data_IF_760344994131
#
_entry.id   IF_760344994131
#
_cell.length_a   1.000
_cell.length_b   1.000
_cell.length_c   1.000
_cell.angle_alpha   90.00
_cell.angle_beta   90.00
_cell.angle_gamma   90.00
#
_symmetry.space_group_name_H-M   'P 1'
#
loop_
_entity.id
_entity.type
_entity.pdbx_description
1 polymer ?
#
# COMPACT_ATOMS: atom_id res chain seq x y z
N UNK A 1 27.55 34.01 -2.88
CA UNK A 1 27.38 33.53 -1.50
C UNK A 1 25.85 33.03 -1.53
N UNK A 2 24.86 34.16 -1.06
CA UNK A 2 23.55 33.16 -0.49
C UNK A 2 22.77 32.08 -1.57
N UNK A 3 22.95 32.71 -3.27
CA UNK A 3 22.75 31.46 -3.93
C UNK A 3 23.72 30.52 -3.83
N UNK A 4 24.97 30.38 -3.63
CA UNK A 4 25.53 28.92 -3.36
C UNK A 4 25.18 28.39 -1.96
N UNK A 5 24.92 28.84 -1.22
CA UNK A 5 24.19 28.33 0.30
C UNK A 5 22.50 27.78 -0.31
N UNK A 6 22.26 28.41 -0.71
CA UNK A 6 20.73 27.88 -0.69
C UNK A 6 20.99 26.59 -2.01
N UNK A 7 21.95 26.23 -3.35
CA UNK A 7 22.20 25.42 -4.22
C UNK A 7 23.02 24.33 -2.92
N UNK A 8 23.42 24.09 -2.21
CA UNK A 8 24.16 23.18 -1.40
C UNK A 8 23.02 22.09 -1.20
N UNK A 9 23.29 20.99 -1.02
CA UNK A 9 22.40 19.90 -0.49
C UNK A 9 22.82 19.40 1.07
N UNK A 10 21.95 20.58 1.39
CA UNK A 10 21.61 20.60 3.03
C UNK A 10 19.94 20.77 3.48
N UNK A 11 19.86 20.62 4.68
CA UNK A 11 18.41 20.67 5.20
C UNK A 11 18.39 22.32 5.22
N UNK A 12 16.88 21.87 4.95
CA UNK A 12 16.11 24.08 5.08
C UNK A 12 16.88 24.30 5.99
N UNK A 13 16.68 23.71 7.58
CA UNK A 13 17.37 24.37 8.90
C UNK A 13 18.53 24.66 8.91
N UNK A 14 19.75 23.98 8.26
CA UNK A 14 21.03 24.12 8.27
C UNK A 14 21.71 25.47 7.10
N UNK A 15 20.67 25.46 6.16
CA UNK A 15 20.39 26.53 4.84
C UNK A 15 19.96 27.86 5.55
N UNK A 16 18.71 28.03 6.16
CA UNK A 16 18.68 29.17 7.18
C UNK A 16 19.80 29.52 8.26
N UNK A 17 20.48 28.51 9.20
CA UNK A 17 21.71 29.55 9.74
C UNK A 17 22.56 29.46 8.87
N UNK A 18 23.48 29.24 8.23
CA UNK A 18 24.37 29.71 7.24
C UNK A 18 23.90 30.67 6.49
N UNK A 19 22.59 31.44 6.17
CA UNK A 19 22.37 32.75 5.96
C UNK A 19 22.64 33.42 7.06
N UNK A 20 21.90 33.07 8.37
CA UNK A 20 21.88 33.97 9.05
C UNK A 20 23.40 34.47 9.91
N UNK A 21 24.46 33.56 9.57
CA UNK A 21 26.37 33.55 9.75
C UNK A 21 26.58 34.66 8.63
N UNK A 22 25.74 34.25 7.80
CA UNK A 22 26.45 35.60 6.37
C UNK A 22 25.87 36.94 6.58
N UNK A 23 24.37 36.90 6.29
CA UNK A 23 23.65 38.58 6.63
C UNK A 23 24.25 39.55 6.90
N UNK A 24 25.29 39.51 8.02
CA UNK A 24 25.74 40.71 8.76
C UNK A 24 26.65 41.39 7.26
N UNK A 25 27.25 40.39 7.05
CA UNK A 25 28.23 40.82 5.68
C UNK A 25 27.43 41.81 4.52
N UNK A 26 26.44 41.80 4.72
CA UNK A 26 25.83 43.23 3.61
C UNK A 26 25.94 44.41 4.25
N UNK A 27 25.88 44.56 5.70
CA UNK A 27 26.11 45.88 6.47
C UNK A 27 27.72 46.36 6.13
N UNK A 28 27.85 47.63 6.42
CA UNK A 28 28.94 48.36 6.66
C UNK A 28 30.06 48.01 7.54
N UNK A 29 29.75 47.75 8.83
CA UNK A 29 30.42 47.26 9.88
C UNK A 29 29.55 45.45 10.39
N UNK A 30 29.74 45.10 9.46
CA UNK A 30 29.43 43.25 9.84
C UNK A 30 30.21 42.65 11.02
N UNK A 31 31.28 42.85 11.35
CA UNK A 31 31.59 42.52 13.17
C UNK A 31 31.27 43.12 14.09
N UNK A 32 30.54 43.89 13.44
CA UNK A 32 29.85 44.74 14.74
C UNK A 32 28.21 43.86 14.65
N UNK A 33 27.81 43.40 13.73
CA UNK A 33 26.63 43.25 13.53
C UNK A 33 26.01 41.51 13.86
N UNK A 34 24.94 41.50 14.22
CA UNK A 34 24.24 40.40 14.27
C UNK A 34 22.68 40.38 13.39
N UNK A 35 22.41 39.01 13.51
CA UNK A 35 21.51 38.94 12.52
C UNK A 35 20.27 37.69 12.95
N UNK A 36 18.78 37.52 12.62
CA UNK A 36 18.03 37.19 12.78
C UNK A 36 17.12 36.78 11.65
N UNK A 37 16.69 35.76 11.47
CA UNK A 37 15.90 34.68 10.73
C UNK A 37 14.89 34.32 11.21
N UNK A 38 13.59 35.32 11.22
CA UNK A 38 12.14 34.44 11.60
C UNK A 38 11.51 34.12 10.66
N UNK A 39 10.56 32.82 10.19
CA UNK A 39 9.94 32.28 10.01
C UNK A 39 9.14 31.39 10.62
N UNK A 40 7.41 31.90 10.97
CA UNK A 40 6.90 30.84 11.56
C UNK A 40 7.29 30.92 13.08
N UNK A 41 7.13 30.16 13.90
CA UNK A 41 7.46 29.73 15.11
C UNK A 41 9.32 29.27 15.06
N UNK A 42 9.84 29.24 13.98
CA UNK A 42 11.39 29.27 13.81
C UNK A 42 12.03 30.66 13.65
N UNK A 43 13.31 30.44 14.60
CA UNK A 43 14.24 31.34 14.78
C UNK A 43 15.81 30.92 14.68
N UNK A 44 16.42 31.65 13.36
CA UNK A 44 17.50 31.40 13.11
C UNK A 44 18.61 32.23 13.20
N UNK A 45 19.89 31.87 13.63
CA UNK A 45 20.63 33.37 14.65
C UNK A 45 22.37 33.31 13.73
N UNK A 46 22.45 34.58 14.01
CA UNK A 46 24.05 34.57 13.40
C UNK A 46 24.69 33.75 15.20
N UNK A 47 26.36 33.43 14.93
CA UNK A 47 26.85 32.83 16.14
C UNK A 47 26.98 33.84 17.37
N UNK A 48 27.12 34.64 17.08
CA UNK A 48 27.28 35.94 18.84
C UNK A 48 25.98 36.97 18.08
N UNK A 49 24.55 36.05 18.16
CA UNK A 49 23.61 37.08 18.50
C UNK A 49 23.35 37.78 19.75
N UNK A 50 23.13 39.44 19.32
CA UNK A 50 22.60 40.33 20.45
C UNK A 50 21.94 41.16 19.85
N UNK A 51 20.73 41.67 20.30
CA UNK A 51 19.85 42.49 19.69
C UNK A 51 20.77 43.94 20.32
N UNK A 52 20.88 44.60 19.44
CA UNK A 52 21.92 45.93 19.54
C UNK A 52 20.92 47.17 19.79
N UNK A 53 21.48 48.49 19.85
CA UNK A 53 20.64 49.68 19.97
C UNK A 53 20.10 50.10 18.25
N UNK A 54 20.62 49.46 17.28
CA UNK A 54 20.07 49.87 15.73
C UNK A 54 19.72 48.64 15.51
N UNK A 55 18.70 48.80 14.47
CA UNK A 55 18.13 47.94 14.30
C UNK A 55 17.81 47.75 12.75
N UNK A 56 17.81 47.26 11.51
CA UNK A 56 17.23 47.20 10.30
C UNK A 56 16.35 45.82 10.28
N UNK A 57 15.55 45.86 9.91
CA UNK A 57 14.77 44.70 9.37
C UNK A 57 14.17 44.68 7.79
N UNK A 58 14.12 43.66 7.42
CA UNK A 58 12.84 43.63 6.01
C UNK A 58 12.13 42.47 6.36
N UNK A 59 10.97 42.26 5.74
CA UNK A 59 9.50 41.51 5.70
C UNK A 59 9.27 40.86 4.42
N UNK A 60 8.97 39.86 4.38
CA UNK A 60 8.04 39.17 2.69
C UNK A 60 7.14 38.12 3.65
N UNK A 61 6.33 38.39 2.54
CA UNK A 61 5.35 36.98 2.93
C UNK A 61 5.31 36.01 1.33
N UNK A 62 5.85 34.74 1.95
CA UNK A 62 5.98 33.58 0.86
C UNK A 62 4.27 33.72 0.32
N UNK A 63 4.13 33.73 -0.95
CA UNK A 63 2.78 33.68 -1.89
C UNK A 63 1.92 32.45 -1.32
N UNK A 64 1.98 31.24 -0.64
CA UNK A 64 1.39 30.30 -0.35
C UNK A 64 1.15 30.36 1.48
N UNK A 65 1.45 31.06 1.94
CA UNK A 65 1.68 31.19 3.42
C UNK A 65 0.18 32.48 4.02
N UNK A 66 -0.14 32.43 4.69
CA UNK A 66 -0.70 33.58 5.71
C UNK A 66 0.22 34.33 6.43
N UNK A 67 -0.49 35.14 6.56
CA UNK A 67 0.21 36.39 7.22
C UNK A 67 1.11 36.03 8.34
N UNK A 68 0.48 34.93 9.07
CA UNK A 68 0.95 34.66 10.82
C UNK A 68 2.43 33.97 10.28
N UNK A 69 2.67 33.69 9.34
CA UNK A 69 4.09 32.80 8.77
C UNK A 69 4.70 33.74 7.62
N UNK A 70 4.86 35.44 8.30
CA UNK A 70 5.95 36.10 7.35
C UNK A 70 7.34 35.64 7.93
N UNK A 71 8.13 35.82 6.41
CA UNK A 71 9.75 35.81 6.91
C UNK A 71 10.12 37.52 7.66
N UNK A 72 11.13 37.72 8.45
CA UNK A 72 11.53 38.62 8.73
C UNK A 72 12.89 37.85 8.98
N UNK A 73 13.80 39.08 8.05
CA UNK A 73 15.21 39.10 8.63
C UNK A 73 15.76 40.98 9.36
N UNK A 74 16.09 40.55 10.48
CA UNK A 74 16.52 41.56 11.31
C UNK A 74 17.75 41.74 11.44
N UNK A 75 18.49 42.78 11.37
CA UNK A 75 20.02 43.09 11.97
C UNK A 75 19.70 44.17 12.48
N UNK A 76 21.27 43.99 13.48
CA UNK A 76 21.18 44.91 14.86
C UNK A 76 22.84 45.61 15.08
N UNK A 77 22.86 46.58 15.22
CA UNK A 77 24.26 46.96 15.38
C UNK A 77 24.31 46.94 16.92
N UNK A 78 25.66 46.38 17.17
CA UNK A 78 25.66 45.95 18.84
C UNK A 78 26.82 47.58 20.04
N UNK A 79 27.33 47.78 19.29
CA UNK A 79 27.76 48.49 19.58
C UNK A 79 29.00 49.91 18.96
N UNK A 80 27.93 50.68 17.77
CA UNK A 80 27.79 51.36 16.83
C UNK A 80 27.96 52.91 17.68
N UNK A 81 29.21 53.42 17.53
CA UNK A 81 29.39 54.64 18.02
C UNK A 81 29.03 56.22 16.46
N UNK A 82 28.07 56.83 16.48
CA UNK A 82 27.91 57.59 15.10
C UNK A 82 28.64 58.94 15.64
N UNK A 83 28.98 59.63 15.02
CA UNK A 83 29.51 61.30 14.88
C UNK A 83 28.48 61.86 14.23
N UNK A 84 28.02 63.19 14.85
CA UNK A 84 26.42 63.57 14.39
C UNK A 84 26.28 63.84 13.23
N UNK A 85 24.70 63.43 12.74
CA UNK A 85 24.03 63.19 11.33
C UNK A 85 24.36 62.14 10.32
N UNK A 86 25.09 61.30 11.16
CA UNK A 86 24.66 60.15 10.29
C UNK A 86 23.82 58.84 10.48
N UNK A 87 22.80 58.34 9.80
CA UNK A 87 22.13 57.45 10.09
C UNK A 87 22.78 56.15 10.32
N UNK A 88 22.52 55.10 11.05
CA UNK A 88 22.86 53.97 11.90
C UNK A 88 23.09 53.29 10.26
N UNK A 89 21.95 52.97 9.13
CA UNK A 89 21.91 52.09 7.98
C UNK A 89 21.60 52.81 6.75
N UNK A 90 22.47 52.74 5.52
CA UNK A 90 21.90 53.07 4.67
C UNK A 90 20.65 53.09 3.60
N UNK A 91 20.70 53.72 2.59
CA UNK A 91 19.03 53.40 1.73
C UNK A 91 19.95 51.98 1.39
N UNK A 92 21.00 51.88 0.53
CA UNK A 92 21.95 50.92 -0.17
C UNK A 92 21.74 49.20 0.50
N UNK A 93 22.40 49.19 2.00
CA UNK A 93 22.05 47.83 2.80
C UNK A 93 20.57 47.69 3.35
N UNK A 94 19.37 48.60 2.78
CA UNK A 94 18.07 48.30 3.29
C UNK A 94 17.42 47.85 2.15
N UNK A 95 17.93 47.88 0.60
CA UNK A 95 17.68 47.68 -0.58
C UNK A 95 18.36 46.27 -0.91
N UNK A 96 19.63 45.80 -0.07
CA UNK A 96 20.06 44.86 0.03
C UNK A 96 19.59 43.55 0.92
N UNK A 97 19.06 44.34 1.39
CA UNK A 97 18.26 43.16 2.79
C UNK A 97 16.81 42.58 2.13
N UNK A 98 16.20 43.77 1.42
CA UNK A 98 14.61 43.95 0.79
C UNK A 98 14.88 42.94 0.10
N UNK A 99 16.02 42.57 -1.08
CA UNK A 99 16.05 42.16 -2.24
C UNK A 99 16.29 40.32 -1.72
N UNK A 100 17.44 40.35 -0.44
CA UNK A 100 17.98 38.95 0.02
C UNK A 100 16.13 38.20 0.69
N UNK A 101 15.22 39.24 1.54
CA UNK A 101 13.95 38.89 1.64
C UNK A 101 13.25 38.49 0.71
N UNK A 102 13.32 38.76 -1.01
CA UNK A 102 12.09 38.58 -1.75
C UNK A 102 12.93 37.08 -2.40
N UNK A 103 14.47 36.83 -2.28
CA UNK A 103 15.05 35.59 -2.70
C UNK A 103 14.17 34.36 -1.71
N UNK A 104 15.04 34.66 -0.42
CA UNK A 104 14.76 33.95 0.76
C UNK A 104 12.67 33.22 0.79
N UNK A 105 12.10 34.42 0.33
CA UNK A 105 10.56 34.05 0.17
C UNK A 105 10.35 33.16 -0.82
N UNK A 106 10.89 33.37 -2.23
CA UNK A 106 10.70 32.77 -3.34
C UNK A 106 11.31 31.21 -2.92
N UNK A 107 12.85 31.15 -2.34
CA UNK A 107 12.99 29.87 -2.34
C UNK A 107 12.12 28.97 -1.11
N UNK A 108 11.92 29.63 -0.11
CA UNK A 108 10.63 28.51 0.84
C UNK A 108 9.27 28.34 0.21
N UNK A 109 8.93 29.18 -0.68
CA UNK A 109 8.18 28.67 -1.70
C UNK A 109 8.29 27.53 -2.26
N UNK A 110 9.17 27.92 -2.98
CA UNK A 110 9.46 26.12 -3.65
C UNK A 110 9.92 24.94 -2.93
N UNK A 111 10.27 25.10 -1.80
CA UNK A 111 10.46 24.05 -0.78
C UNK A 111 9.24 23.52 -0.18
N UNK A 112 8.62 24.53 -0.05
CA UNK A 112 7.34 24.28 0.83
C UNK A 112 6.21 23.67 -0.37
N UNK A 113 6.32 23.58 -1.68
CA UNK A 113 5.51 23.30 -2.77
C UNK A 113 6.49 21.81 -3.07
N UNK A 114 7.32 21.49 -2.81
CA UNK A 114 8.11 20.58 -3.74
C UNK A 114 8.07 19.50 -1.96
N UNK A 115 7.87 20.06 -0.74
CA UNK A 115 7.45 18.89 0.72
C UNK A 115 5.59 18.54 0.36
N UNK A 116 5.12 19.52 -0.39
CA UNK A 116 3.40 19.28 -0.64
C UNK A 116 3.67 18.44 -1.21
N UNK A 117 4.33 18.45 -2.49
CA UNK A 117 3.95 17.43 -3.87
C UNK A 117 4.76 16.25 -3.58
N UNK A 118 5.61 16.11 -2.48
CA UNK A 118 6.68 15.03 -1.95
C UNK A 118 5.47 14.28 -0.85
N UNK A 119 4.52 14.99 -0.12
CA UNK A 119 3.55 14.42 0.61
C UNK A 119 2.12 13.79 -0.10
N UNK A 120 2.30 14.95 -1.11
CA UNK A 120 0.69 14.44 -1.17
C UNK A 120 0.91 12.88 -2.28
N UNK A 121 2.44 13.19 -3.19
CA UNK A 121 2.85 11.66 -3.95
C UNK A 121 2.85 10.44 -2.66
N UNK A 122 3.20 10.66 -1.35
CA UNK A 122 3.65 9.52 -0.72
C UNK A 122 2.58 9.54 0.61
N UNK A 123 0.98 10.16 0.28
CA UNK A 123 -0.28 10.11 0.78
C UNK A 123 -0.84 8.96 -0.32
N UNK A 124 -0.90 9.73 -1.59
CA UNK A 124 -1.57 8.90 -2.56
C UNK A 124 -1.02 7.34 -2.91
N UNK A 125 0.35 7.22 -2.41
CA UNK A 125 1.00 5.78 -2.29
C UNK A 125 0.62 5.20 -1.17
N UNK A 126 0.33 5.86 0.22
CA UNK A 126 0.25 5.01 1.08
C UNK A 126 -1.68 4.36 1.57
N UNK A 127 -2.27 5.13 0.33
CA UNK A 127 -3.69 5.05 0.60
C UNK A 127 -4.59 3.87 0.15
N UNK A 128 -3.69 3.63 -1.15
CA UNK A 128 -4.10 2.28 -2.09
C UNK A 128 -3.48 0.89 -1.82
N UNK A 129 -4.18 -0.29 -2.15
CA UNK A 129 -3.68 -1.68 -2.50
C UNK A 129 -3.01 -1.70 -3.56
N UNK A 130 -2.45 -0.73 -4.21
CA UNK A 130 -1.40 -0.49 -5.21
C UNK A 130 -0.36 -0.14 -5.08
N UNK A 131 1.08 -1.17 -5.50
CA UNK A 131 2.24 -0.61 -5.54
C UNK A 131 2.94 -0.80 -6.78
N UNK A 132 3.30 1.14 -6.52
CA UNK A 132 3.58 1.49 -7.96
C UNK A 132 5.22 1.16 -7.85
N UNK A 133 5.81 0.58 -9.20
CA UNK A 133 7.11 0.10 -9.35
C UNK A 133 7.80 0.74 -10.89
N UNK A 134 8.83 0.63 -11.13
CA UNK A 134 9.73 0.73 -12.41
C UNK A 134 10.91 0.03 -12.86
N UNK A 135 10.47 -0.34 -14.37
CA UNK A 135 11.97 -1.61 -14.47
C UNK A 135 12.42 -0.79 -15.44
N UNK A 136 13.78 -0.98 -15.23
CA UNK A 136 14.17 -0.68 -16.13
C UNK A 136 14.01 -1.28 -18.17
N UNK A 137 15.47 -1.36 -18.90
CA UNK A 137 15.08 -1.70 -20.30
C UNK A 137 15.64 -3.49 -20.18
N UNK A 138 15.90 -3.65 -19.10
CA UNK A 138 16.57 -5.34 -18.97
C UNK A 138 15.84 -5.77 -17.84
N UNK A 139 14.62 -4.95 -17.37
CA UNK A 139 13.72 -5.75 -16.30
C UNK A 139 14.39 -5.53 -15.07
N UNK A 140 15.01 -4.87 -14.48
CA UNK A 140 15.75 -4.52 -13.45
C UNK A 140 14.69 -3.59 -12.73
N UNK A 141 14.51 -3.68 -11.10
CA UNK A 141 13.58 -2.65 -10.66
C UNK A 141 14.90 -1.39 -10.45
N UNK A 142 14.31 -0.18 -10.82
CA UNK A 142 14.71 1.10 -10.23
C UNK A 142 14.24 1.47 -9.67
N UNK A 143 12.46 1.50 -9.39
CA UNK A 143 11.89 2.00 -8.25
C UNK A 143 10.81 0.82 -7.80
N UNK A 144 10.27 0.81 -6.55
CA UNK A 144 8.78 0.02 -6.01
C UNK A 144 8.80 1.20 -4.78
N UNK A 145 7.63 1.06 -4.59
CA UNK A 145 7.14 1.83 -3.72
C UNK A 145 7.30 1.36 -2.18
N UNK A 146 7.18 1.97 -1.01
CA UNK A 146 7.89 1.74 0.45
C UNK A 146 6.51 0.62 0.70
N UNK A 147 5.35 0.46 0.28
CA UNK A 147 4.01 -0.21 0.26
C UNK A 147 4.80 -1.92 0.41
N UNK A 148 5.45 -1.86 -0.55
CA UNK A 148 6.07 -3.61 -0.63
C UNK A 148 6.28 -4.21 0.79
N UNK A 149 6.92 -3.24 1.31
CA UNK A 149 6.85 -3.91 2.99
C UNK A 149 6.09 -4.31 3.87
N UNK A 150 4.78 -4.15 3.51
CA UNK A 150 3.59 -4.90 3.94
C UNK A 150 3.42 -6.94 3.45
N UNK A 151 4.75 -6.88 2.19
CA UNK A 151 5.01 -8.52 2.02
C UNK A 151 5.98 -8.93 2.73
N UNK A 152 6.15 -8.08 3.23
CA UNK A 152 7.81 -8.56 4.46
C UNK A 152 9.19 -8.07 3.27
N UNK A 153 8.84 -7.49 2.08
CA UNK A 153 10.06 -7.35 1.07
C UNK A 153 10.69 -5.88 1.46
N UNK A 154 11.68 -5.44 0.73
CA UNK A 154 12.47 -4.55 1.30
C UNK A 154 12.70 -3.39 0.25
N UNK A 155 12.23 -2.37 -0.32
CA UNK A 155 12.85 -1.96 -1.44
C UNK A 155 14.22 -1.58 -1.98
N UNK A 156 14.70 -1.54 -0.92
CA UNK A 156 16.53 -1.48 -0.72
C UNK A 156 17.34 -2.68 -1.13
N UNK A 157 16.26 -3.54 -0.80
CA UNK A 157 17.05 -4.97 -1.56
C UNK A 157 16.26 -5.26 -2.46
N UNK A 158 15.19 -4.50 -3.65
CA UNK A 158 14.96 -5.19 -4.53
C UNK A 158 15.26 -4.23 -5.58
N UNK A 159 16.27 -3.15 -5.50
CA UNK A 159 16.91 -2.08 -6.28
C UNK A 159 17.87 -2.84 -6.76
N UNK A 160 18.10 -3.14 -8.20
CA UNK A 160 19.09 -3.92 -9.24
C UNK A 160 18.91 -5.07 -9.67
N UNK A 161 17.46 -5.74 -8.76
CA UNK A 161 17.39 -7.60 -8.76
C UNK A 161 16.61 -6.67 -10.10
N UNK A 162 16.64 -8.63 -10.69
CA UNK A 162 15.35 -8.64 -11.85
C UNK A 162 14.35 -8.67 -11.40
N UNK A 163 13.31 -8.47 -12.04
CA UNK A 163 11.89 -8.32 -11.02
C UNK A 163 10.87 -9.75 -11.02
N UNK A 164 12.10 -10.71 -12.56
CA UNK A 164 11.28 -11.67 -11.81
C UNK A 164 11.83 -12.75 -11.19
N UNK A 165 12.97 -12.52 -10.70
CA UNK A 165 13.11 -13.34 -9.37
C UNK A 165 12.42 -13.48 -8.12
N UNK A 166 10.95 -12.36 -7.94
CA UNK A 166 10.16 -12.15 -7.38
C UNK A 166 8.85 -13.08 -7.67
N UNK A 167 8.57 -12.81 -8.92
CA UNK A 167 7.67 -13.97 -9.72
C UNK A 167 7.70 -15.13 -9.27
N UNK A 168 6.39 -15.73 -8.68
CA UNK A 168 6.19 -17.52 -8.75
C UNK A 168 6.55 -17.73 -9.81
N UNK A 169 7.47 -18.90 -10.11
CA UNK A 169 8.09 -20.38 -10.39
C UNK A 169 7.53 -20.77 -12.07
N UNK A 170 6.04 -20.42 -11.75
CA UNK A 170 5.18 -21.47 -12.84
C UNK A 170 4.64 -20.07 -13.54
N UNK A 171 4.74 -19.00 -13.32
CA UNK A 171 4.24 -17.92 -14.23
C UNK A 171 5.53 -16.95 -14.50
N UNK A 172 6.71 -17.13 -14.55
CA UNK A 172 7.88 -16.59 -14.80
C UNK A 172 8.33 -16.40 -15.78
N UNK A 173 7.15 -17.51 -17.11
CA UNK A 173 7.62 -17.52 -18.68
C UNK A 173 6.93 -16.66 -18.90
N UNK A 174 5.39 -16.93 -18.47
CA UNK A 174 4.60 -15.66 -19.04
C UNK A 174 4.54 -14.28 -18.84
N UNK A 175 5.23 -14.14 -17.55
CA UNK A 175 5.82 -12.89 -17.52
C UNK A 175 7.33 -12.29 -17.88
N UNK A 176 8.08 -12.84 -19.04
CA UNK A 176 9.14 -12.84 -19.40
C UNK A 176 8.60 -12.60 -20.98
N UNK A 177 7.38 -13.40 -21.41
CA UNK A 177 6.72 -13.36 -22.39
C UNK A 177 5.82 -11.99 -22.91
N UNK A 178 5.69 -11.37 -21.60
CA UNK A 178 4.76 -10.31 -21.37
C UNK A 178 5.74 -8.87 -21.89
N UNK A 179 6.92 -8.99 -20.57
CA UNK A 179 7.97 -7.83 -20.75
C UNK A 179 9.03 -8.20 -22.21
N UNK A 180 9.03 -9.01 -22.82
CA UNK A 180 9.57 -9.17 -24.28
C UNK A 180 8.66 -8.77 -25.20
N UNK A 181 7.27 -8.90 -25.15
CA UNK A 181 5.69 -8.55 -26.51
C UNK A 181 6.02 -6.52 -25.94
N UNK A 182 6.21 -6.12 -24.55
CA UNK A 182 6.24 -4.88 -25.03
C UNK A 182 7.38 -3.98 -25.40
N UNK A 183 8.58 -4.52 -25.70
CA UNK A 183 9.30 -4.29 -26.18
C UNK A 183 9.40 -4.06 -28.00
N UNK A 184 8.55 -4.64 -28.30
CA UNK A 184 8.22 -5.16 -29.70
C UNK A 184 6.83 -4.81 -30.62
N UNK A 185 5.90 -3.88 -29.69
CA UNK A 185 4.38 -3.74 -29.82
C UNK A 185 4.01 -2.92 -29.66
N UNK A 186 4.12 -1.44 -30.37
CA UNK A 186 3.06 -0.01 -29.91
C UNK A 186 1.46 -0.62 -28.87
N UNK A 187 1.54 0.06 -28.09
CA UNK A 187 0.49 0.74 -26.85
C UNK A 187 -0.62 -0.02 -27.06
N UNK A 188 -0.31 -1.44 -25.99
CA UNK A 188 -1.69 -1.90 -24.91
C UNK A 188 -1.24 -1.62 -23.39
N UNK A 189 -1.81 -0.92 -22.82
CA UNK A 189 -1.85 -1.21 -20.83
C UNK A 189 -1.97 -3.14 -21.11
N UNK A 190 -1.07 -3.99 -20.53
CA UNK A 190 -1.06 -5.14 -20.25
C UNK A 190 -1.60 -5.24 -19.15
N UNK A 191 -2.68 -5.97 -18.42
CA UNK A 191 -2.77 -6.39 -17.70
C UNK A 191 -2.61 -7.95 -17.50
N UNK A 192 -1.86 -8.25 -16.12
CA UNK A 192 -0.66 -9.38 -16.00
C UNK A 192 -1.08 -9.97 -14.11
N UNK A 193 -2.07 -10.80 -14.62
CA UNK A 193 -1.91 -11.29 -13.58
C UNK A 193 -1.20 -12.40 -12.98
N UNK A 194 0.05 -12.16 -12.39
CA UNK A 194 0.78 -12.71 -11.18
C UNK A 194 0.88 -13.07 -10.41
N UNK A 195 1.52 -14.40 -9.83
CA UNK A 195 1.64 -14.54 -7.89
C UNK A 195 3.48 -13.44 -7.85
N UNK A 196 2.96 -13.03 -6.98
CA UNK A 196 4.25 -12.87 -6.13
C UNK A 196 4.62 -13.26 -4.91
N UNK A 197 6.23 -14.19 -4.40
CA UNK A 197 6.18 -14.33 -3.56
C UNK A 197 6.87 -13.44 -2.05
N UNK A 198 6.22 -13.05 -1.71
CA UNK A 198 6.18 -12.51 -0.64
C UNK A 198 7.86 -12.79 0.36
N UNK A 199 8.51 -12.07 1.34
CA UNK A 199 9.58 -12.26 2.53
C UNK A 199 9.45 -13.73 3.05
N UNK A 200 8.00 -14.17 3.40
CA UNK A 200 7.65 -15.26 4.33
C UNK A 200 7.77 -16.39 2.95
N UNK A 201 7.91 -16.38 2.00
CA UNK A 201 7.57 -17.50 1.08
C UNK A 201 5.95 -17.78 0.49
N UNK A 202 5.31 -16.87 0.89
CA UNK A 202 3.72 -17.23 0.45
C UNK A 202 3.13 -16.59 -0.80
N UNK A 203 2.59 -16.98 -1.34
CA UNK A 203 2.36 -16.48 -2.64
C UNK A 203 1.20 -15.45 -2.81
N UNK A 204 1.05 -14.08 -3.58
CA UNK A 204 -0.08 -13.12 -3.55
C UNK A 204 -0.38 -12.84 -4.84
N UNK A 205 -1.57 -12.93 -4.88
CA UNK A 205 -1.80 -12.57 -6.79
C UNK A 205 -1.48 -11.19 -6.54
N UNK A 206 -0.82 -10.58 -7.66
CA UNK A 206 -1.31 -9.13 -7.86
C UNK A 206 -1.74 -9.24 -9.55
N UNK A 207 -2.73 -7.94 -9.90
CA UNK A 207 -3.19 -7.95 -10.98
C UNK A 207 -2.12 -6.79 -11.14
N UNK A 208 -1.29 -6.46 -12.44
CA UNK A 208 -0.08 -5.14 -12.70
C UNK A 208 -0.53 -4.56 -13.98
N UNK A 209 -1.17 -3.48 -13.90
CA UNK A 209 -1.27 -2.54 -15.01
C UNK A 209 0.25 -2.09 -15.18
N UNK A 210 0.23 -2.21 -17.09
CA UNK A 210 2.07 -1.72 -17.34
C UNK A 210 2.32 -1.09 -18.38
N UNK A 211 3.10 0.01 -18.41
CA UNK A 211 2.79 1.86 -18.83
C UNK A 211 4.58 1.19 -19.72
N UNK A 212 4.84 1.18 -21.11
CA UNK A 212 5.77 0.87 -21.35
C UNK A 212 6.25 2.50 -21.40
N UNK A 213 7.80 2.97 -21.41
CA UNK A 213 8.78 4.01 -21.30
C UNK A 213 9.53 4.08 -22.78
N UNK A 214 9.05 4.58 -23.47
CA UNK A 214 10.38 4.77 -24.59
C UNK A 214 10.78 6.57 -24.71
N UNK A 215 12.22 6.67 -25.33
CA UNK A 215 13.10 7.98 -26.09
C UNK A 215 12.16 8.30 -26.68
N UNK A 216 12.80 9.86 -26.98
CA UNK A 216 12.29 10.55 -28.46
C UNK A 216 12.50 9.73 -29.63
N UNK A 217 13.61 8.85 -29.44
CA UNK A 217 13.96 8.17 -30.82
C UNK A 217 12.72 6.90 -31.38
N UNK A 218 11.90 6.37 -30.08
CA UNK A 218 11.32 5.29 -29.68
C UNK A 218 12.04 4.12 -28.85
N UNK A 219 13.04 3.61 -28.82
CA UNK A 219 13.83 3.09 -28.15
C UNK A 219 13.63 2.53 -27.12
N UNK A 220 12.77 1.45 -26.46
CA UNK A 220 12.76 1.36 -25.24
C UNK A 220 13.36 1.40 -23.81
N UNK A 221 12.75 1.94 -23.23
CA UNK A 221 13.67 2.55 -21.40
C UNK A 221 13.35 1.75 -20.73
N UNK A 222 12.22 1.20 -20.34
CA UNK A 222 11.89 0.37 -19.49
C UNK A 222 10.39 0.57 -19.33
N UNK A 223 9.66 -0.02 -18.02
CA UNK A 223 8.07 0.05 -17.87
C UNK A 223 8.30 0.95 -16.79
N UNK A 224 6.60 1.34 -16.42
CA UNK A 224 5.90 2.10 -15.10
C UNK A 224 5.22 0.73 -15.06
N UNK A 225 5.05 0.55 -13.65
CA UNK A 225 3.60 -0.54 -13.73
C UNK A 225 2.82 0.01 -12.53
N UNK A 226 1.76 -0.56 -11.76
CA UNK A 226 0.85 -0.36 -10.74
C UNK A 226 0.81 -2.00 -10.46
N UNK A 227 0.95 -2.66 -9.44
CA UNK A 227 0.36 -4.14 -8.75
C UNK A 227 -0.31 -3.85 -7.93
N UNK A 228 -1.67 -4.54 -8.21
CA UNK A 228 -2.71 -4.20 -7.41
C UNK A 228 -2.73 -5.51 -6.78
N UNK A 229 -3.06 -6.12 -5.13
CA UNK A 229 -3.37 -7.05 -4.05
C UNK A 229 -4.62 -7.43 -4.96
N UNK A 230 -4.60 -8.34 -5.47
CA UNK A 230 -6.22 -9.10 -5.72
C UNK A 230 -6.47 -10.37 -4.85
N UNK A 231 -5.95 -10.73 -3.95
CA UNK A 231 -5.98 -11.81 -3.36
C UNK A 231 -7.37 -12.13 -2.31
N UNK A 232 -7.88 -11.28 -1.65
CA UNK A 232 -9.37 -11.35 -1.78
C UNK A 232 -10.07 -11.45 -2.17
N UNK A 233 -10.07 -10.92 -3.43
CA UNK A 233 -10.95 -10.54 -4.81
C UNK A 233 -10.77 -12.34 -4.91
N UNK A 234 -9.74 -12.77 -5.55
CA UNK A 234 -9.49 -14.51 -5.57
C UNK A 234 -10.22 -15.34 -4.71
N UNK A 235 -10.17 -15.02 -3.08
CA UNK A 235 -11.01 -15.89 -2.09
C UNK A 235 -11.88 -16.15 -2.49
N UNK A 236 -12.64 -14.79 -2.25
CA UNK A 236 -14.03 -14.56 -2.39
C UNK A 236 -14.68 -15.06 -3.53
N UNK A 237 -14.30 -15.22 -5.20
CA UNK A 237 -14.66 -15.64 -6.27
C UNK A 237 -13.96 -17.13 -5.83
N UNK A 238 -13.28 -17.67 -5.65
CA UNK A 238 -13.72 -19.31 -4.99
C UNK A 238 -14.48 -19.46 -4.02
N UNK A 239 -14.80 -19.09 -3.48
CA UNK A 239 -15.74 -18.76 -2.46
C UNK A 239 -17.22 -18.90 -3.04
N UNK A 240 -17.60 -17.74 -3.19
CA UNK A 240 -18.70 -17.99 -4.68
C UNK A 240 -18.62 -19.06 -5.23
N UNK A 241 -17.29 -19.17 -6.52
CA UNK A 241 -17.65 -20.86 -7.12
C UNK A 241 -18.50 -21.96 -6.18
N UNK A 242 -17.40 -22.27 -5.21
CA UNK A 242 -17.40 -23.64 -4.22
C UNK A 242 -19.07 -23.13 -3.98
N UNK A 243 -19.79 -22.42 -3.49
CA UNK A 243 -21.03 -21.91 -3.39
C UNK A 243 -21.77 -22.46 -4.32
N UNK A 244 -21.72 -21.82 -5.32
CA UNK A 244 -23.04 -21.85 -6.79
C UNK A 244 -22.23 -23.35 -7.08
N UNK A 245 -21.56 -23.95 -7.35
CA UNK A 245 -21.14 -25.78 -7.61
C UNK A 245 -22.17 -26.45 -6.62
N UNK A 246 -22.15 -25.92 -5.23
CA UNK A 246 -22.68 -26.86 -4.23
C UNK A 246 -24.24 -26.81 -4.36
N UNK A 247 -24.62 -25.57 -4.72
CA UNK A 247 -25.97 -25.02 -4.87
C UNK A 247 -26.50 -26.14 -6.29
N UNK A 248 -25.60 -25.51 -7.19
CA UNK A 248 -26.32 -26.64 -9.04
C UNK A 248 -26.00 -27.82 -8.66
N UNK A 249 -25.18 -28.98 -7.42
CA UNK A 249 -25.81 -29.94 -7.69
C UNK A 249 -26.51 -30.43 -6.39
N UNK A 250 -27.23 -29.83 -5.79
CA UNK A 250 -27.71 -29.48 -4.63
C UNK A 250 -29.96 -30.01 -5.50
N UNK A 251 -29.67 -28.47 -6.38
CA UNK A 251 -30.66 -28.26 -7.42
C UNK A 251 -31.10 -29.34 -8.45
N UNK A 252 -29.93 -30.15 -8.79
CA UNK A 252 -30.23 -31.34 -9.45
C UNK A 252 -30.43 -32.75 -9.05
N UNK A 253 -30.11 -32.91 -7.82
CA UNK A 253 -29.77 -34.26 -6.80
C UNK A 253 -31.35 -33.80 -6.56
N UNK A 254 -32.25 -32.55 -5.87
CA UNK A 254 -33.48 -32.59 -5.85
C UNK A 254 -34.35 -33.09 -6.81
N UNK A 255 -34.37 -32.33 -8.42
CA UNK A 255 -35.35 -32.64 -9.61
C UNK A 255 -34.88 -34.25 -9.63
N UNK A 256 -33.86 -34.88 -9.73
CA UNK A 256 -33.81 -36.37 -9.74
C UNK A 256 -34.40 -37.43 -8.55
N UNK A 257 -34.86 -36.82 -7.34
CA UNK A 257 -35.09 -37.54 -6.42
C UNK A 257 -36.95 -37.35 -6.29
N UNK A 258 -37.38 -36.16 -7.60
CA UNK A 258 -38.73 -35.91 -7.50
C UNK A 258 -38.97 -36.71 -8.77
N UNK A 259 -38.07 -37.15 -9.50
CA UNK A 259 -38.72 -38.13 -10.62
C UNK A 259 -39.63 -39.42 -10.27
N UNK A 260 -40.56 -39.56 -10.82
CA UNK A 260 -41.70 -41.02 -10.19
C UNK A 260 -41.20 -42.02 -11.49
N UNK A 261 -40.10 -42.12 -11.91
CA UNK A 261 -39.54 -42.68 -12.91
C UNK A 261 -38.11 -43.80 -12.44
N UNK A 262 -37.94 -43.23 -11.38
CA UNK A 262 -36.78 -43.46 -10.66
C UNK A 262 -36.95 -45.20 -9.74
N UNK A 263 -36.47 -45.85 -11.05
CA UNK A 263 -36.07 -47.13 -10.32
C UNK A 263 -35.14 -47.59 -9.20
N UNK A 264 -34.22 -47.24 -9.07
CA UNK A 264 -32.79 -47.33 -7.64
C UNK A 264 -32.91 -46.09 -7.25
N UNK A 265 -33.59 -45.59 -6.05
CA UNK A 265 -33.15 -44.04 -5.59
C UNK A 265 -32.02 -44.52 -4.72
N UNK A 266 -31.36 -45.57 -4.05
CA UNK A 266 -30.27 -46.20 -3.78
C UNK A 266 -28.98 -45.41 -4.03
N UNK A 267 -29.24 -45.93 -5.66
CA UNK A 267 -27.56 -45.36 -6.59
C UNK A 267 -27.56 -43.79 -6.81
N UNK A 268 -28.79 -42.76 -6.19
CA UNK A 268 -28.56 -41.62 -5.81
C UNK A 268 -28.39 -41.32 -5.22
N UNK A 269 -28.69 -42.07 -3.85
CA UNK A 269 -28.42 -41.32 -2.47
C UNK A 269 -26.95 -41.35 -1.98
N UNK A 270 -26.31 -42.05 -2.67
CA UNK A 270 -24.54 -42.46 -2.40
C UNK A 270 -23.78 -41.39 -2.63
N UNK A 271 -24.23 -40.62 -4.17
CA UNK A 271 -23.30 -39.60 -4.15
C UNK A 271 -23.91 -38.19 -4.16
N UNK A 272 -25.15 -37.91 -2.96
CA UNK A 272 -25.48 -36.90 -2.89
C UNK A 272 -24.85 -36.94 -1.38
N UNK A 273 -25.20 -37.94 -0.24
CA UNK A 273 -24.40 -38.30 0.60
C UNK A 273 -23.11 -37.66 0.83
N UNK A 274 -21.85 -38.50 -0.16
CA UNK A 274 -20.76 -38.00 -0.40
C UNK A 274 -20.48 -36.08 -0.51
N UNK A 275 -21.22 -35.94 -1.29
CA UNK A 275 -21.18 -34.37 -1.27
C UNK A 275 -21.62 -33.38 -0.67
N UNK A 276 -22.58 -34.17 0.23
CA UNK A 276 -23.06 -33.04 1.62
C UNK A 276 -22.36 -33.38 2.22
N UNK A 277 -21.65 -34.45 2.58
CA UNK A 277 -20.31 -34.41 3.78
C UNK A 277 -19.54 -33.55 3.40
N UNK A 278 -19.21 -33.47 2.09
CA UNK A 278 -18.12 -32.60 1.72
C UNK A 278 -18.55 -31.15 2.10
N UNK A 279 -19.73 -30.93 1.92
CA UNK A 279 -20.15 -29.10 1.99
C UNK A 279 -20.20 -29.29 3.65
N UNK A 280 -20.84 -30.13 4.20
CA UNK A 280 -20.85 -29.72 5.58
C UNK A 280 -19.84 -29.94 6.50
N UNK A 281 -18.88 -30.11 5.85
CA UNK A 281 -17.81 -30.84 6.18
C UNK A 281 -17.67 -31.56 7.46
N UNK A 282 -18.29 -32.86 7.15
CA UNK A 282 -18.72 -33.68 8.50
C UNK A 282 -17.57 -34.81 8.51
N UNK A 283 -17.44 -35.43 9.25
CA UNK A 283 -16.68 -36.89 9.01
C UNK A 283 -17.28 -37.99 8.64
N UNK A 284 -18.41 -38.17 8.71
CA UNK A 284 -20.02 -38.89 8.91
C UNK A 284 -21.51 -38.34 8.58
N UNK A 285 -22.03 -38.68 7.52
CA UNK A 285 -23.68 -38.62 7.52
C UNK A 285 -23.96 -40.06 7.66
N UNK A 286 -25.14 -40.02 8.95
CA UNK A 286 -26.49 -41.05 8.97
C UNK A 286 -27.78 -41.09 8.62
N UNK A 287 -28.26 -41.64 7.53
CA UNK A 287 -29.99 -41.26 7.15
C UNK A 287 -30.87 -42.69 8.04
N UNK A 288 -31.87 -42.19 9.01
CA UNK A 288 -32.30 -43.16 9.72
C UNK A 288 -33.81 -43.06 9.38
N UNK A 289 -34.23 -43.92 8.99
CA UNK A 289 -36.00 -44.14 8.71
C UNK A 289 -36.75 -44.63 10.34
N UNK A 290 -37.35 -43.48 10.19
CA UNK A 290 -38.11 -43.76 11.53
C UNK A 290 -39.18 -44.90 11.75
N UNK A 291 -39.15 -45.79 12.25
CA UNK A 291 -40.56 -47.09 12.49
C UNK A 291 -41.60 -46.62 13.34
N UNK A 292 -43.02 -46.04 13.01
CA UNK A 292 -43.33 -45.43 14.15
C UNK A 292 -44.16 -46.27 15.18
N UNK A 293 -44.26 -48.16 14.44
CA UNK A 293 -45.13 -48.83 15.34
C UNK A 293 -43.92 -49.49 16.09
N UNK A 294 -42.42 -49.71 16.11
CA UNK A 294 -41.18 -50.25 17.01
C UNK A 294 -40.83 -49.22 17.49
N UNK A 295 -40.92 -48.14 17.72
CA UNK A 295 -40.16 -47.16 18.76
C UNK A 295 -38.37 -47.12 17.81
N UNK A 296 -38.21 -47.29 17.05
CA UNK A 296 -37.09 -47.60 16.23
C UNK A 296 -36.80 -46.83 15.18
N UNK A 297 -35.50 -46.94 14.58
CA UNK A 297 -34.89 -46.02 13.51
C UNK A 297 -33.98 -46.71 13.02
N UNK A 298 -33.99 -47.40 11.75
CA UNK A 298 -33.62 -48.06 11.33
C UNK A 298 -31.95 -47.08 10.07
N UNK A 299 -31.20 -47.36 10.15
CA UNK A 299 -30.19 -47.03 9.42
C UNK A 299 -30.36 -47.65 7.80
N UNK A 300 -30.94 -46.37 6.59
CA UNK A 300 -30.94 -46.35 5.24
C UNK A 300 -29.64 -46.36 4.69
N UNK A 301 -28.82 -45.49 5.27
CA UNK A 301 -28.16 -45.12 4.01
C UNK A 301 -26.65 -44.06 5.22
N UNK A 302 -25.57 -44.43 4.85
CA UNK A 302 -24.72 -43.79 5.34
C UNK A 302 -23.03 -43.11 5.09
N UNK A 303 -22.62 -42.14 5.16
CA UNK A 303 -21.36 -42.12 4.64
C UNK A 303 -20.70 -41.34 5.11
N UNK A 304 -18.99 -41.65 5.43
CA UNK A 304 -17.69 -41.23 6.24
C UNK A 304 -16.22 -40.90 5.46
N UNK A 305 -15.55 -40.34 6.15
CA UNK A 305 -14.29 -40.61 5.87
C UNK A 305 -13.73 -41.85 5.47
N UNK A 306 -12.77 -42.08 4.30
CA UNK A 306 -11.54 -42.99 4.81
C UNK A 306 -11.64 -43.87 6.20
N UNK A 307 -10.69 -43.19 6.17
CA UNK A 307 -10.49 -43.37 8.15
C UNK A 307 -11.33 -43.87 9.08
N UNK A 308 -12.28 -43.67 8.75
CA UNK A 308 -13.54 -44.13 9.92
C UNK A 308 -14.15 -45.44 9.69
N UNK A 309 -13.93 -45.18 8.16
CA UNK A 309 -14.51 -46.48 7.84
C UNK A 309 -14.64 -47.75 8.43
N UNK A 310 -13.69 -48.47 8.63
CA UNK A 310 -13.47 -49.62 9.37
C UNK A 310 -14.12 -49.81 10.44
N UNK A 311 -14.22 -48.62 11.43
CA UNK A 311 -14.93 -47.87 12.62
C UNK A 311 -16.35 -48.09 12.60
N UNK A 312 -17.21 -47.82 11.92
CA UNK A 312 -18.31 -47.61 11.27
C UNK A 312 -18.91 -49.20 10.81
N UNK A 313 -18.16 -49.64 10.37
CA UNK A 313 -18.44 -51.22 9.85
C UNK A 313 -18.08 -52.18 11.25
N UNK A 314 -17.26 -52.17 12.09
CA UNK A 314 -16.97 -52.57 13.50
C UNK A 314 -18.45 -52.45 14.03
N UNK A 315 -18.99 -51.30 14.27
CA UNK A 315 -20.54 -50.80 14.91
C UNK A 315 -21.89 -51.42 14.43
N UNK A 316 -21.58 -51.27 12.83
CA UNK A 316 -23.02 -51.56 12.46
C UNK A 316 -24.20 -52.27 12.89
N UNK A 317 -23.47 -53.53 13.96
CA UNK A 317 -24.88 -53.67 14.78
C UNK A 317 -25.65 -52.89 15.89
N UNK A 318 -24.54 -52.20 16.26
CA UNK A 318 -25.17 -50.92 16.87
C UNK A 318 -25.53 -50.10 16.07
N UNK A 319 -25.15 -50.00 15.12
CA UNK A 319 -25.74 -48.17 14.25
C UNK A 319 -26.76 -48.53 13.88
N UNK A 320 -27.11 -49.87 12.56
CA UNK A 320 -28.30 -50.67 12.25
C UNK A 320 -29.88 -49.84 12.02
N UNK A 321 -29.77 -50.35 13.78
CA UNK A 321 -31.14 -49.85 14.70
C UNK A 321 -30.87 -48.93 16.27
N UNK A 322 -31.38 -47.60 16.25
CA UNK A 322 -31.59 -47.18 17.39
C UNK A 322 -32.58 -46.73 17.89
N UNK A 323 -33.19 -46.99 19.25
CA UNK A 323 -34.51 -46.56 20.00
C UNK A 323 -34.43 -44.81 19.41
N UNK A 324 -36.01 -44.84 19.74
CA UNK A 324 -36.00 -42.95 19.76
C UNK A 324 -36.47 -42.76 20.94
N UNK A 325 -36.01 -43.39 21.84
CA UNK A 325 -35.74 -42.97 23.56
C UNK A 325 -35.00 -42.38 23.26
N UNK A 326 -33.48 -42.91 22.45
CA UNK A 326 -32.29 -41.90 22.80
C UNK A 326 -32.27 -40.65 22.03
N UNK A 327 -33.38 -40.20 21.67
CA UNK A 327 -33.29 -39.12 21.01
C UNK A 327 -34.77 -38.00 21.01
N UNK A 328 -35.79 -38.17 22.27
CA UNK A 328 -36.57 -37.18 22.30
C UNK A 328 -37.05 -35.66 21.82
N UNK A 329 -36.01 -34.97 21.52
CA UNK A 329 -36.29 -33.91 21.23
C UNK A 329 -36.53 -33.73 19.66
N UNK A 330 -35.71 -34.86 18.94
CA UNK A 330 -36.26 -35.20 17.75
C UNK A 330 -37.27 -35.55 16.91
N UNK A 331 -37.72 -36.73 17.73
CA UNK A 331 -39.27 -37.18 17.94
C UNK A 331 -40.53 -36.38 17.71
N UNK A 332 -40.28 -35.37 19.31
CA UNK A 332 -40.96 -34.38 19.38
C UNK A 332 -41.51 -33.67 18.57
N UNK A 333 -40.69 -33.52 17.24
CA UNK A 333 -41.24 -32.63 16.04
C UNK A 333 -41.87 -33.60 15.01
N UNK A 334 -42.17 -34.98 14.96
CA UNK A 334 -42.46 -35.48 14.13
C UNK A 334 -43.91 -36.14 14.85
N UNK A 335 -44.32 -35.91 15.14
CA UNK A 335 -45.82 -36.23 16.67
C UNK A 335 -46.67 -34.82 16.10
#
# INVERSE_FOLDING_TARGET
MFYEILAEDMSFDQKMEEIAKVLPQILRYPEKASARILFGPYSYKSPVFKQGKYQISSSNIPKNEEKSHALWLELFYKDLSLKNNYEPFTSDEKQKLDFIAKILSVFIDKEIEAKKVRYDYDFLLGSTNEIPYSLNSEGKIVYISPNIQEYGLRPEQMHSRPFADYVCLGDRDEWLNIFNKIKSVDNLPLKAQIRIQNGNKELHWFQNRIDPIYDEMGNFLGINGIANDINRRKEAEIHSQKQSNAFRFLARACNQLVDPFFEDIDLLIEPILEKIREILDADSIFIYELNHSENNMHLTHYTCVPPLKGRCELAMDKLSSLSTAQFPTVIEKFQ
#
